data_IF_609615138890
#
_entry.id   IF_609615138890
#
_cell.length_a   1.000
_cell.length_b   1.000
_cell.length_c   1.000
_cell.angle_alpha   90.00
_cell.angle_beta   90.00
_cell.angle_gamma   90.00
#
_symmetry.space_group_name_H-M   'P 1'
#
loop_
_entity.id
_entity.type
_entity.pdbx_description
1 polymer ?
#
# COMPACT_ATOMS: atom_id res chain seq x y z
N UNK A 1 9.73 -8.40 0.33
CA UNK A 1 8.90 -7.73 0.99
C UNK A 1 8.53 -6.74 0.07
N UNK A 2 7.26 -6.60 -0.82
CA UNK A 2 6.73 -6.00 -1.50
C UNK A 2 7.36 -4.27 -1.75
N UNK A 3 6.86 -3.75 -0.63
CA UNK A 3 7.01 -2.31 -0.30
C UNK A 3 8.78 -1.99 -0.75
N UNK A 4 9.85 -2.70 0.20
CA UNK A 4 11.07 -2.99 -0.18
C UNK A 4 11.19 -3.10 -1.64
N UNK A 5 11.10 -3.63 -2.23
CA UNK A 5 10.99 -4.50 -3.78
C UNK A 5 10.88 -2.82 -4.35
N UNK A 6 9.45 -2.45 -4.51
CA UNK A 6 8.81 -1.65 -5.00
C UNK A 6 9.92 -0.50 -4.65
N UNK A 7 10.26 -0.07 -3.97
CA UNK A 7 11.03 1.14 -2.94
C UNK A 7 12.21 1.28 -4.08
N UNK A 8 13.26 -0.25 -4.17
CA UNK A 8 14.28 -0.56 -4.83
C UNK A 8 13.91 -0.44 -6.83
N UNK A 9 13.05 -0.79 -6.91
CA UNK A 9 12.68 -0.35 -8.56
C UNK A 9 12.24 0.95 -8.71
N UNK A 10 12.14 1.87 -8.01
CA UNK A 10 11.92 3.21 -8.03
C UNK A 10 12.90 4.12 -7.73
N UNK A 11 13.93 3.27 -7.03
CA UNK A 11 15.35 3.94 -6.51
C UNK A 11 15.07 5.20 -5.16
N UNK A 12 14.02 4.78 -4.45
CA UNK A 12 13.64 5.29 -3.53
C UNK A 12 13.41 4.92 -2.20
N UNK A 13 13.46 5.67 -1.10
CA UNK A 13 13.61 4.68 0.13
C UNK A 13 12.00 4.14 0.68
N UNK A 14 12.09 3.28 1.42
CA UNK A 14 10.55 2.34 1.61
C UNK A 14 9.51 2.99 1.67
N UNK A 15 9.65 4.07 3.03
CA UNK A 15 8.60 4.30 3.50
C UNK A 15 8.00 5.51 2.90
N UNK A 16 8.86 5.46 1.10
CA UNK A 16 8.26 6.97 0.19
C UNK A 16 7.33 5.84 -0.10
N UNK A 17 7.27 4.79 -0.72
CA UNK A 17 6.01 4.00 -1.08
C UNK A 17 4.82 3.83 -0.50
N UNK A 18 5.01 3.51 0.77
CA UNK A 18 4.08 3.70 2.15
C UNK A 18 4.84 3.43 3.73
N UNK A 19 4.55 4.82 4.14
CA UNK A 19 4.76 5.10 5.39
C UNK A 19 4.18 3.56 6.43
N UNK A 20 4.96 3.68 7.34
CA UNK A 20 4.65 2.43 8.65
C UNK A 20 3.14 3.20 9.05
N UNK A 21 2.21 4.27 9.50
CA UNK A 21 1.29 4.80 9.73
C UNK A 21 0.09 4.27 8.24
N UNK A 22 0.46 4.01 7.03
CA UNK A 22 -0.14 3.50 6.21
C UNK A 22 -0.22 2.22 6.27
N UNK A 23 0.77 1.22 6.29
CA UNK A 23 1.30 -0.09 6.44
C UNK A 23 0.48 -0.92 7.81
N UNK A 24 0.09 0.01 8.77
CA UNK A 24 -0.76 -0.47 10.17
C UNK A 24 -2.58 -0.49 9.56
N UNK A 25 -2.62 0.88 9.23
CA UNK A 25 -3.78 1.27 8.52
C UNK A 25 -4.35 -0.08 7.76
N UNK A 26 -3.33 -0.32 7.09
CA UNK A 26 -3.53 -1.60 5.59
C UNK A 26 -3.93 -2.81 6.34
N UNK A 27 -2.79 -2.78 7.48
CA UNK A 27 -3.24 -4.22 8.10
C UNK A 27 -4.59 -4.13 9.07
N UNK A 28 -4.79 -2.93 9.61
CA UNK A 28 -5.85 -3.22 10.26
C UNK A 28 -7.36 -3.25 9.84
N UNK A 29 -7.33 -2.69 8.75
CA UNK A 29 -8.64 -2.77 7.26
C UNK A 29 -8.37 -3.51 6.93
N UNK A 30 -7.86 -4.08 6.48
CA UNK A 30 -7.73 -5.23 5.58
C UNK A 30 -8.52 -5.35 4.12
N UNK A 31 -8.58 -4.34 3.37
CA UNK A 31 -9.13 -3.69 2.27
C UNK A 31 -9.00 -4.89 1.35
N UNK A 32 -10.31 -5.16 0.77
CA UNK A 32 -10.13 -6.34 -0.76
C UNK A 32 -10.90 -5.73 -1.94
N UNK A 33 -10.32 -4.38 -2.12
CA UNK A 33 -11.10 -4.14 -3.25
C UNK A 33 -10.38 -2.48 -2.98
N UNK A 34 -10.28 -1.51 -3.96
CA UNK A 34 -9.67 -0.33 -4.87
C UNK A 34 -10.37 0.63 -3.64
N UNK A 35 -12.25 0.53 -3.77
CA UNK A 35 -13.37 1.16 -2.63
C UNK A 35 -12.62 1.27 -1.59
N UNK A 36 -12.20 0.27 -0.76
CA UNK A 36 -12.04 0.21 0.60
C UNK A 36 -10.44 0.65 0.97
N UNK A 37 -9.10 1.44 -0.21
CA UNK A 37 -8.31 1.74 -0.14
C UNK A 37 -8.62 3.37 0.01
N UNK A 38 -9.60 3.61 -0.19
CA UNK A 38 -10.33 5.20 0.19
C UNK A 38 -9.99 5.26 1.63
N UNK A 39 -10.03 6.48 1.82
CA UNK A 39 -9.65 7.02 3.00
C UNK A 39 -8.75 6.41 4.27
N UNK A 40 -8.27 5.59 3.62
CA UNK A 40 -6.74 5.05 4.29
C UNK A 40 -5.78 5.76 4.39
N UNK A 41 -5.47 6.48 5.86
CA UNK A 41 -4.67 7.42 5.45
C UNK A 41 -3.24 7.10 5.18
N UNK A 42 -2.82 7.72 4.09
CA UNK A 42 -0.87 8.06 3.89
C UNK A 42 -1.68 7.33 2.19
N UNK A 43 -3.15 6.79 1.81
CA UNK A 43 -3.75 6.31 0.55
C UNK A 43 -4.33 7.71 0.07
N UNK A 44 -3.40 8.48 -1.06
CA UNK A 44 -4.46 9.37 -1.95
C UNK A 44 -4.55 8.71 -3.41
N UNK A 45 -5.20 9.77 -4.19
CA UNK A 45 -4.93 9.06 -5.60
C UNK A 45 -4.72 8.30 -6.45
N UNK A 46 -3.23 9.40 -6.28
CA UNK A 46 -2.26 9.04 -7.43
C UNK A 46 -1.69 7.59 -6.16
N UNK A 47 -1.40 7.43 -5.07
CA UNK A 47 -1.20 5.93 -4.67
C UNK A 47 -1.99 4.91 -4.79
N UNK A 48 -2.89 5.41 -5.01
CA UNK A 48 -4.42 4.30 -5.14
C UNK A 48 -4.40 3.74 -7.00
N UNK A 49 -3.58 4.84 -7.61
CA UNK A 49 -3.99 4.67 -8.97
C UNK A 49 -2.48 3.85 -9.19
N UNK A 50 -0.98 4.43 -8.53
CA UNK A 50 0.11 3.96 -8.57
C UNK A 50 0.06 2.56 -8.52
N UNK A 51 -0.11 2.41 -6.66
CA UNK A 51 -0.20 0.94 -5.84
C UNK A 51 -1.45 0.40 -5.70
N UNK A 52 -2.66 0.26 -5.80
CA UNK A 52 -3.96 -0.08 -5.31
C UNK A 52 -4.01 -1.41 -5.76
N UNK A 53 -3.36 -2.16 -6.89
CA UNK A 53 -3.93 -3.79 -7.24
C UNK A 53 -2.55 -4.17 -6.66
N UNK A 54 -1.55 -3.75 -6.51
CA UNK A 54 -0.61 -4.30 -5.89
C UNK A 54 -0.45 -4.59 -4.25
N UNK A 55 -0.70 -3.39 -3.30
CA UNK A 55 -0.75 -3.48 -2.37
C UNK A 55 -2.01 -3.88 -1.64
N UNK A 56 -3.45 -4.20 -2.55
CA UNK A 56 -4.20 -5.24 -2.41
C UNK A 56 -4.00 -7.13 -2.10
N UNK A 57 -3.15 -7.02 -3.47
CA UNK A 57 -2.46 -8.24 -3.77
C UNK A 57 -1.82 -9.29 -2.54
N UNK A 58 -1.23 -7.73 -2.17
CA UNK A 58 -0.04 -8.28 -0.98
C UNK A 58 -0.83 -8.52 0.63
N UNK A 59 -1.92 -7.31 0.82
CA UNK A 59 -3.15 -7.27 1.60
C UNK A 59 -3.71 -9.18 1.81
N UNK A 60 -4.52 -9.46 0.29
CA UNK A 60 -4.69 -10.77 0.23
C UNK A 60 -3.43 -11.67 0.54
N UNK A 61 -2.37 -11.61 -0.02
CA UNK A 61 -1.99 -12.81 0.70
C UNK A 61 -1.19 -12.72 1.86
N UNK A 62 -1.98 -11.94 2.98
CA UNK A 62 -1.39 -12.11 4.24
C UNK A 62 -2.52 -12.18 5.36
N UNK A 63 -3.80 -12.29 4.70
CA UNK A 63 -5.28 -12.60 5.26
C UNK A 63 -5.24 -13.67 6.32
#
# INVERSE_FOLDING_TARGET
AWRAETAREQGVPAYVVFGDATLRALAATRPTSAAGLEGITGIGAKKKDAYGDAVLAVVAAHA
#
